data_IF_900400787454
#
_entry.id   IF_900400787454
#
_cell.length_a   1.000
_cell.length_b   1.000
_cell.length_c   1.000
_cell.angle_alpha   90.00
_cell.angle_beta   90.00
_cell.angle_gamma   90.00
#
_symmetry.space_group_name_H-M   'P 1'
#
loop_
_entity.id
_entity.type
_entity.pdbx_description
1 polymer ?
#
# COMPACT_ATOMS: atom_id res chain seq x y z
N UNK A 1 45.63 -45.63 7.94
CA UNK A 1 44.64 -44.78 8.09
C UNK A 1 44.67 -43.40 6.89
N UNK A 2 43.74 -43.83 5.53
CA UNK A 2 44.24 -43.43 3.77
C UNK A 2 43.76 -42.42 4.19
N UNK A 3 45.16 -41.45 3.66
CA UNK A 3 45.29 -40.15 2.93
C UNK A 3 44.15 -39.54 1.98
N UNK A 4 43.74 -40.40 1.23
CA UNK A 4 42.72 -40.15 0.73
C UNK A 4 40.98 -39.71 1.00
N UNK A 5 41.18 -39.60 2.08
CA UNK A 5 39.69 -39.52 2.86
C UNK A 5 39.51 -38.27 3.75
N UNK A 6 41.38 -37.65 3.64
CA UNK A 6 41.26 -36.78 4.45
C UNK A 6 40.94 -35.31 3.45
N UNK A 7 40.94 -35.88 1.85
CA UNK A 7 40.79 -34.45 0.50
C UNK A 7 39.73 -34.07 0.37
N UNK A 8 38.53 -35.28 0.41
CA UNK A 8 36.81 -35.26 0.29
C UNK A 8 36.33 -34.25 1.18
N UNK A 9 36.89 -34.29 2.20
CA UNK A 9 36.07 -33.69 3.44
C UNK A 9 36.26 -32.25 3.40
N UNK A 10 37.44 -31.63 3.06
CA UNK A 10 37.67 -30.18 3.22
C UNK A 10 37.31 -29.57 1.59
N UNK A 11 36.23 -30.25 0.42
CA UNK A 11 36.05 -29.49 -0.75
C UNK A 11 34.45 -29.69 -0.42
N UNK A 12 33.43 -29.80 0.38
CA UNK A 12 32.34 -29.68 0.94
C UNK A 12 31.79 -28.25 1.54
N UNK A 13 32.61 -27.74 2.01
CA UNK A 13 31.93 -26.28 3.02
C UNK A 13 32.32 -25.31 2.08
N UNK A 14 31.84 -25.00 0.59
CA UNK A 14 31.34 -23.70 -0.18
C UNK A 14 29.77 -24.53 -0.80
N UNK A 15 28.85 -24.75 0.09
CA UNK A 15 27.56 -24.20 -0.42
C UNK A 15 26.89 -23.26 -0.25
N UNK A 16 27.41 -22.53 -1.30
CA UNK A 16 26.54 -20.97 -1.51
C UNK A 16 25.80 -20.63 -0.61
N UNK A 17 25.53 -19.84 0.87
CA UNK A 17 24.72 -19.10 1.22
C UNK A 17 23.91 -18.27 0.35
N UNK A 18 23.27 -18.75 -0.83
CA UNK A 18 21.84 -17.81 -1.67
C UNK A 18 21.10 -17.67 -0.88
N UNK A 19 21.06 -16.29 -0.09
CA UNK A 19 20.01 -15.69 0.77
C UNK A 19 19.09 -15.32 -0.62
N UNK A 20 17.74 -16.79 -0.75
CA UNK A 20 16.39 -16.21 -1.60
C UNK A 20 16.79 -14.59 -1.32
N UNK A 21 16.57 -13.84 -1.95
CA UNK A 21 16.32 -12.57 -1.96
C UNK A 21 14.56 -12.89 -1.86
N UNK A 22 13.61 -12.82 -1.01
CA UNK A 22 12.63 -12.93 -1.47
C UNK A 22 11.86 -11.33 -1.64
N UNK A 23 11.00 -11.80 -2.66
CA UNK A 23 10.83 -10.71 -3.69
C UNK A 23 9.75 -9.98 -3.19
N UNK A 24 9.67 -8.48 -2.79
CA UNK A 24 8.83 -7.87 -2.45
C UNK A 24 7.44 -8.25 -2.48
N UNK A 25 6.41 -8.42 -1.29
CA UNK A 25 5.16 -8.89 -1.46
C UNK A 25 4.41 -7.56 -1.90
N UNK A 26 3.72 -7.26 -2.98
CA UNK A 26 2.86 -6.04 -2.94
C UNK A 26 1.16 -6.75 -2.31
N UNK A 27 0.66 -5.74 -1.53
CA UNK A 27 -0.39 -5.89 -1.12
C UNK A 27 -1.30 -4.61 -1.84
N UNK A 28 -2.70 -5.23 -2.46
CA UNK A 28 -3.41 -4.24 -2.82
C UNK A 28 -4.89 -3.86 -2.29
N UNK A 29 -5.32 -3.47 -2.26
CA UNK A 29 -6.53 -3.06 -1.61
C UNK A 29 -7.80 -1.96 -2.97
N UNK A 30 -8.93 -2.03 -2.98
CA UNK A 30 -9.81 -1.08 -3.61
C UNK A 30 -10.42 -0.75 -2.21
N UNK A 31 -10.50 0.65 -1.93
CA UNK A 31 -11.65 1.06 -0.98
C UNK A 31 -12.47 2.13 -1.58
N UNK A 32 -13.97 2.52 -1.34
CA UNK A 32 -14.94 3.03 -1.87
C UNK A 32 -14.86 4.51 -1.34
N UNK A 33 -15.32 5.53 -1.55
CA UNK A 33 -15.50 6.92 -1.30
C UNK A 33 -15.54 6.79 0.12
N UNK A 34 -16.60 5.63 1.17
CA UNK A 34 -16.83 5.84 2.39
C UNK A 34 -15.79 5.70 3.02
N UNK A 35 -14.64 4.91 2.15
CA UNK A 35 -13.74 4.33 3.31
C UNK A 35 -13.99 2.69 3.68
N UNK A 36 -14.96 2.26 2.71
CA UNK A 36 -14.96 0.77 2.84
C UNK A 36 -13.91 -0.10 2.27
N UNK A 37 -13.67 -1.23 2.26
CA UNK A 37 -12.58 -1.92 1.92
C UNK A 37 -13.35 -3.07 1.21
N UNK A 38 -13.38 -2.62 -0.51
CA UNK A 38 -14.33 -3.25 -1.23
C UNK A 38 -13.42 -4.20 -1.71
N UNK A 39 -12.55 -4.85 -2.17
CA UNK A 39 -11.74 -5.90 -2.31
C UNK A 39 -10.34 -5.49 -1.63
N UNK A 40 -9.46 -7.01 -1.39
CA UNK A 40 -7.77 -6.58 -1.31
C UNK A 40 -7.79 -8.29 -1.33
N UNK A 41 -6.17 -7.64 -2.25
CA UNK A 41 -5.52 -9.26 -2.11
C UNK A 41 -5.34 -9.86 -0.27
N UNK A 42 -4.65 -11.20 -0.15
CA UNK A 42 -4.85 -11.57 1.32
C UNK A 42 -4.78 -10.47 2.13
N UNK A 43 -6.43 -10.60 3.19
CA UNK A 43 -6.29 -9.65 4.29
C UNK A 43 -5.10 -9.17 5.26
N UNK A 44 -5.11 -7.56 4.48
CA UNK A 44 -3.78 -7.04 5.84
C UNK A 44 -4.02 -5.60 5.63
N UNK A 45 -5.96 -4.58 5.40
CA UNK A 45 -6.13 -3.78 6.24
C UNK A 45 -7.01 -4.29 7.14
N UNK A 46 -6.61 -3.32 8.78
CA UNK A 46 -7.80 -4.05 9.82
C UNK A 46 -8.90 -3.32 9.82
N UNK A 47 -8.60 -1.63 9.03
CA UNK A 47 -10.17 -0.82 9.31
C UNK A 47 -9.79 0.43 8.14
N UNK A 48 -10.44 1.47 8.06
CA UNK A 48 -9.92 2.59 7.29
C UNK A 48 -10.58 3.83 8.24
N UNK A 49 -10.05 5.02 9.06
CA UNK A 49 -10.93 5.73 9.08
C UNK A 49 -11.24 6.71 8.54
N UNK A 50 -12.27 7.43 7.99
CA UNK A 50 -12.65 8.50 7.02
C UNK A 50 -13.10 9.49 7.27
N UNK A 51 -12.44 10.60 6.60
CA UNK A 51 -13.42 12.12 7.27
C UNK A 51 -13.47 12.36 5.86
N UNK A 52 -14.66 13.54 5.99
CA UNK A 52 -14.32 14.55 4.77
C UNK A 52 -14.98 16.19 5.27
N UNK A 53 -14.63 17.37 4.98
CA UNK A 53 -15.02 18.35 4.84
C UNK A 53 -15.41 19.15 3.40
N UNK A 54 -16.34 19.81 3.42
CA UNK A 54 -16.63 20.46 2.65
C UNK A 54 -15.93 21.26 1.72
N UNK A 55 -15.17 21.59 0.56
CA UNK A 55 -14.76 22.84 -0.10
C UNK A 55 -13.25 22.30 0.64
N UNK A 56 -12.49 20.84 0.93
CA UNK A 56 -11.42 20.59 1.34
C UNK A 56 -10.84 19.24 0.78
N UNK A 57 -9.82 18.89 1.09
CA UNK A 57 -9.51 17.12 0.77
C UNK A 57 -10.40 16.10 1.84
N UNK A 58 -10.84 14.87 1.74
CA UNK A 58 -11.51 13.91 2.11
C UNK A 58 -10.00 13.32 2.30
N UNK A 59 -10.25 12.47 4.00
CA UNK A 59 -8.90 11.78 4.27
C UNK A 59 -9.22 10.12 4.96
N UNK A 60 -8.39 9.63 4.57
CA UNK A 60 -8.71 8.03 4.50
C UNK A 60 -7.59 7.61 5.18
N UNK A 61 -7.49 7.23 6.37
CA UNK A 61 -6.52 6.80 7.06
C UNK A 61 -6.40 4.84 7.02
N UNK A 62 -5.54 4.22 6.45
CA UNK A 62 -6.08 2.78 6.69
C UNK A 62 -4.77 2.12 6.94
N UNK A 63 -5.84 1.57 8.33
CA UNK A 63 -4.84 0.80 9.29
C UNK A 63 -4.98 -0.42 9.11
N UNK A 64 -3.23 -0.86 9.17
CA UNK A 64 -2.81 -2.06 8.82
C UNK A 64 -3.76 -3.41 10.22
N UNK A 65 -3.32 -4.41 9.47
CA UNK A 65 -3.35 -5.65 10.48
C UNK A 65 -2.24 -5.78 11.10
N UNK A 66 -2.04 -6.18 13.03
CA UNK A 66 -1.43 -6.10 13.52
C UNK A 66 0.00 -7.08 13.08
N UNK A 67 1.29 -6.36 13.00
CA UNK A 67 2.14 -7.18 12.77
C UNK A 67 2.38 -7.70 11.17
N UNK A 68 1.86 -7.17 10.20
CA UNK A 68 1.61 -7.40 9.05
C UNK A 68 2.96 -7.08 8.26
N UNK A 69 2.75 -5.39 9.01
CA UNK A 69 4.16 -4.70 8.06
C UNK A 69 5.31 -4.99 9.09
N UNK A 70 6.51 -6.00 9.26
CA UNK A 70 7.37 -5.69 10.34
C UNK A 70 8.29 -4.17 10.03
N UNK A 71 8.65 -3.80 9.02
CA UNK A 71 8.83 -2.53 9.05
C UNK A 71 7.99 -1.38 7.99
N UNK A 72 8.06 -0.21 8.36
CA UNK A 72 7.40 0.84 7.72
C UNK A 72 7.46 0.17 5.51
N UNK A 73 6.81 0.39 4.90
CA UNK A 73 6.41 -0.05 3.57
C UNK A 73 7.56 0.73 2.98
N UNK A 74 8.49 -0.13 2.52
CA UNK A 74 9.46 0.68 1.23
C UNK A 74 8.53 1.65 0.31
N UNK A 75 7.31 1.14 -0.44
CA UNK A 75 6.79 1.79 -1.20
C UNK A 75 5.28 1.71 -1.02
N UNK A 76 4.61 3.07 -1.00
CA UNK A 76 3.31 2.44 -1.33
C UNK A 76 2.41 3.59 -2.39
N UNK A 77 1.26 3.27 -2.70
CA UNK A 77 1.03 4.16 -4.13
C UNK A 77 -0.63 4.13 -3.94
N UNK A 78 -1.39 5.39 -4.57
CA UNK A 78 -2.74 5.23 -4.43
C UNK A 78 -3.37 6.12 -5.67
N UNK A 79 -4.06 5.60 -6.24
CA UNK A 79 -4.56 6.14 -7.34
C UNK A 79 -6.36 6.04 -7.25
N UNK A 80 -6.82 7.14 -7.84
CA UNK A 80 -8.65 7.57 -8.26
C UNK A 80 -8.73 6.47 -9.10
N UNK A 81 -9.85 5.28 -8.82
CA UNK A 81 -10.53 5.13 -9.40
C UNK A 81 -12.24 5.41 -9.84
N UNK A 82 -12.39 6.70 -9.20
CA UNK A 82 -14.02 7.15 -9.14
C UNK A 82 -14.34 7.51 -10.28
N UNK A 83 -15.18 6.82 -10.71
CA UNK A 83 -16.13 7.20 -12.18
C UNK A 83 -17.35 7.45 -11.98
N UNK A 84 -17.90 8.04 -10.59
CA UNK A 84 -18.97 7.99 -10.51
C UNK A 84 -19.69 9.14 -11.06
N UNK A 85 -18.95 10.48 -11.52
CA UNK A 85 -19.46 11.31 -11.98
C UNK A 85 -18.03 12.13 -13.17
N UNK A 86 -18.96 13.29 -13.79
CA UNK A 86 -17.35 13.77 -15.10
C UNK A 86 -16.75 14.13 -14.05
N UNK A 87 -17.35 15.50 -13.15
CA UNK A 87 -16.21 15.92 -12.77
C UNK A 87 -14.96 15.22 -12.13
N UNK A 88 -15.43 14.28 -11.27
CA UNK A 88 -14.48 13.33 -10.33
C UNK A 88 -13.93 12.24 -11.56
N UNK A 89 -13.82 12.30 -12.79
CA UNK A 89 -13.23 11.62 -13.69
C UNK A 89 -12.21 12.40 -14.18
N UNK A 90 -12.45 13.99 -14.15
CA UNK A 90 -11.70 14.83 -14.80
C UNK A 90 -10.90 15.56 -13.84
N UNK A 91 -11.30 15.97 -12.22
CA UNK A 91 -10.37 16.18 -11.49
C UNK A 91 -10.51 15.68 -9.84
N UNK A 92 -10.74 14.08 -9.81
CA UNK A 92 -10.81 13.73 -8.63
C UNK A 92 -8.90 12.82 -8.47
N UNK A 93 -8.70 13.39 -8.26
CA UNK A 93 -7.63 12.87 -7.52
C UNK A 93 -7.68 12.35 -6.09
N UNK A 94 -6.48 11.37 -6.19
CA UNK A 94 -5.79 10.53 -4.73
C UNK A 94 -4.54 10.67 -4.74
N UNK A 95 -3.98 11.15 -3.22
CA UNK A 95 -2.23 10.92 -3.09
C UNK A 95 -2.10 10.45 -1.54
N UNK A 96 -0.82 9.44 -1.40
CA UNK A 96 -0.74 9.48 0.21
C UNK A 96 -0.17 10.80 0.43
N UNK A 97 -0.92 11.18 2.09
CA UNK A 97 -0.74 11.90 2.57
C UNK A 97 0.47 12.13 3.78
N UNK A 98 1.39 10.90 3.16
CA UNK A 98 2.86 11.07 3.71
C UNK A 98 3.58 9.40 3.67
N UNK A 99 4.28 9.39 4.24
CA UNK A 99 4.92 7.91 4.00
C UNK A 99 4.12 7.30 4.55
N UNK A 100 4.14 5.45 4.19
CA UNK A 100 3.73 4.64 5.54
C UNK A 100 4.20 4.19 6.71
N UNK A 101 3.48 4.12 7.70
CA UNK A 101 4.28 3.50 9.09
C UNK A 101 4.21 2.01 8.94
N UNK A 102 4.53 1.23 9.79
CA UNK A 102 4.12 -0.40 9.96
C UNK A 102 2.66 -0.40 10.26
N UNK A 103 2.55 0.57 11.23
CA UNK A 103 0.50 0.80 11.07
C UNK A 103 -0.77 1.26 10.35
N UNK A 104 -0.24 2.07 9.87
CA UNK A 104 -0.74 2.97 8.55
C UNK A 104 -0.67 3.95 7.42
N UNK A 105 -1.17 3.70 6.61
CA UNK A 105 -0.83 5.05 5.19
C UNK A 105 -2.37 5.67 5.49
N UNK A 106 -1.48 6.91 5.52
CA UNK A 106 -2.88 8.14 4.99
C UNK A 106 -3.24 8.54 3.66
N UNK A 107 -3.94 8.53 3.01
CA UNK A 107 -5.00 8.66 1.54
C UNK A 107 -5.31 9.98 1.66
N UNK A 108 -5.54 10.88 0.46
CA UNK A 108 -5.97 11.95 0.71
C UNK A 108 -6.83 11.98 -0.67
N UNK A 109 -8.44 12.28 -0.60
CA UNK A 109 -9.21 12.78 -1.64
C UNK A 109 -9.56 14.73 -2.09
N UNK A 110 -9.18 14.63 -3.31
CA UNK A 110 -8.84 15.97 -3.83
C UNK A 110 -9.51 16.30 -4.99
N UNK A 111 -9.96 17.69 -5.16
CA UNK A 111 -10.70 17.98 -6.79
C UNK A 111 -9.88 18.99 -7.42
N UNK A 112 -9.16 18.34 -7.79
CA UNK A 112 -7.70 19.32 -8.58
C UNK A 112 -8.15 19.68 -10.07
N UNK A 113 -7.57 21.37 -10.24
CA UNK A 113 -8.17 21.98 -11.06
C UNK A 113 -9.89 21.93 -11.36
N UNK A 114 -10.28 21.37 -10.49
CA UNK A 114 -12.33 22.18 -11.10
C UNK A 114 -11.95 23.46 -10.65
N UNK A 115 -12.41 24.19 -11.40
CA UNK A 115 -13.21 25.63 -11.06
C UNK A 115 -14.19 25.92 -10.40
N UNK A 116 -13.32 26.97 -8.82
CA UNK A 116 -14.60 27.50 -7.79
C UNK A 116 -14.61 25.93 -6.98
N UNK A 117 -15.58 25.60 -5.32
CA UNK A 117 -15.24 24.66 -4.60
C UNK A 117 -15.42 23.11 -5.43
N UNK A 118 -14.26 22.43 -4.01
CA UNK A 118 -14.51 21.50 -4.20
C UNK A 118 -15.60 20.64 -3.86
N UNK A 119 -16.27 21.13 -3.28
CA UNK A 119 -17.69 20.47 -2.67
C UNK A 119 -17.40 18.90 -2.06
N UNK A 120 -17.62 17.88 -2.02
CA UNK A 120 -16.81 17.03 -2.09
C UNK A 120 -15.93 16.05 -2.79
N UNK A 121 -14.92 15.75 -1.83
CA UNK A 121 -13.28 15.73 -2.63
C UNK A 121 -13.22 13.86 -2.04
N UNK A 122 -14.31 12.94 -1.65
CA UNK A 122 -13.89 12.01 -1.27
C UNK A 122 -14.82 10.73 -2.19
N UNK A 123 -13.47 10.37 -2.85
CA UNK A 123 -12.81 9.41 -4.03
C UNK A 123 -12.92 7.95 -3.57
N UNK A 124 -13.18 7.09 -4.42
CA UNK A 124 -12.99 5.78 -4.45
C UNK A 124 -11.59 5.71 -5.05
N UNK A 125 -10.88 4.40 -4.62
CA UNK A 125 -9.74 4.35 -5.06
C UNK A 125 -8.49 2.80 -4.92
N UNK A 126 -7.45 3.09 -5.39
CA UNK A 126 -6.75 1.22 -5.46
C UNK A 126 -5.51 2.02 -4.24
N UNK A 127 -5.45 1.20 -3.54
CA UNK A 127 -3.91 1.56 -2.84
C UNK A 127 -3.20 0.33 -3.41
N UNK A 128 -1.74 0.31 -3.39
CA UNK A 128 -0.58 -0.93 -3.28
C UNK A 128 0.48 -0.39 -2.28
N UNK A 129 0.96 -1.28 -1.57
CA UNK A 129 1.67 -1.09 -1.08
C UNK A 129 2.64 -2.56 -0.93
N UNK A 130 4.36 -2.13 -0.48
CA UNK A 130 5.12 -3.16 -0.73
C UNK A 130 6.18 -3.13 0.35
N UNK A 131 6.99 -4.15 1.39
CA UNK A 131 7.78 -4.05 1.91
C UNK A 131 8.67 -3.73 1.13
#
# INVERSE_FOLDING_TARGET
MNTGLKLLMAASVMAASVSALALPVLHTATIDQHGTVVAQSSPWIKSVSYSSKSDYFATYKVIFNEDHFKRSPGFCSASSIDTSDYERLFYGHVKLGGAATTKEVNVLGLMVGKDGASGDASMSFQLACSN
#
